data_IF_616708592818
#
_entry.id   IF_616708592818
#
_cell.length_a   1.000
_cell.length_b   1.000
_cell.length_c   1.000
_cell.angle_alpha   90.00
_cell.angle_beta   90.00
_cell.angle_gamma   90.00
#
_symmetry.space_group_name_H-M   'P 1'
#
loop_
_entity.id
_entity.type
_entity.pdbx_description
1 polymer ?
#
# COMPACT_ATOMS: atom_id res chain seq x y z
N UNK A 1 -19.69 -29.08 -31.03
CA UNK A 1 -19.17 -27.42 -31.08
C UNK A 1 -19.07 -26.51 -29.63
N UNK A 2 -18.24 -26.74 -28.80
CA UNK A 2 -18.26 -26.03 -27.67
C UNK A 2 -18.19 -24.69 -27.43
N UNK A 3 -18.78 -23.38 -27.00
CA UNK A 3 -18.29 -22.02 -27.10
C UNK A 3 -17.24 -22.29 -26.18
N UNK A 4 -16.09 -21.69 -26.69
CA UNK A 4 -14.64 -21.45 -26.25
C UNK A 4 -15.13 -19.69 -26.17
N UNK A 5 -15.83 -18.81 -25.22
CA UNK A 5 -15.93 -17.99 -24.66
C UNK A 5 -14.83 -17.42 -24.30
N UNK A 6 -14.38 -16.24 -25.29
CA UNK A 6 -13.09 -15.96 -25.33
C UNK A 6 -13.44 -14.68 -23.90
N UNK A 7 -12.92 -15.37 -22.74
CA UNK A 7 -13.25 -13.87 -21.16
C UNK A 7 -11.80 -13.35 -21.83
N UNK A 8 -12.08 -12.04 -22.52
CA UNK A 8 -11.34 -11.10 -22.04
C UNK A 8 -11.21 -10.31 -20.69
N UNK A 9 -9.86 -10.66 -20.30
CA UNK A 9 -9.33 -10.14 -18.98
C UNK A 9 -8.53 -9.16 -18.82
N UNK A 10 -9.20 -7.48 -17.89
CA UNK A 10 -8.51 -6.99 -18.09
C UNK A 10 -7.23 -7.01 -17.44
N UNK A 11 -6.09 -6.11 -17.96
CA UNK A 11 -4.67 -6.38 -17.60
C UNK A 11 -4.53 -5.05 -17.66
N UNK A 12 -3.13 -4.36 -16.38
CA UNK A 12 -3.04 -3.20 -16.72
C UNK A 12 -1.45 -3.06 -15.93
N UNK A 13 -0.17 -2.15 -16.41
CA UNK A 13 0.58 -1.98 -16.08
C UNK A 13 0.96 -0.62 -15.02
N UNK A 14 1.62 -0.76 -14.46
CA UNK A 14 2.10 0.31 -13.91
C UNK A 14 3.39 0.98 -14.11
N UNK A 15 3.71 1.83 -14.83
CA UNK A 15 4.43 2.56 -15.67
C UNK A 15 5.85 3.25 -13.78
N UNK A 16 6.65 3.95 -13.66
CA UNK A 16 7.28 4.73 -12.95
C UNK A 16 8.17 5.52 -14.07
N UNK A 17 8.53 6.68 -13.41
CA UNK A 17 9.41 7.79 -13.57
C UNK A 17 9.71 8.37 -12.46
N UNK A 18 10.84 8.52 -12.35
CA UNK A 18 11.55 8.80 -11.42
C UNK A 18 12.65 10.21 -11.44
N UNK A 19 12.30 10.86 -12.65
CA UNK A 19 13.24 12.25 -12.74
C UNK A 19 12.78 12.42 -14.24
N UNK A 20 12.66 13.64 -14.51
CA UNK A 20 12.26 14.02 -15.96
C UNK A 20 13.11 13.52 -17.23
N UNK A 21 14.33 13.10 -16.94
CA UNK A 21 15.68 13.08 -17.82
C UNK A 21 15.25 11.35 -18.25
N UNK A 22 14.64 10.92 -17.03
CA UNK A 22 14.58 9.44 -17.11
C UNK A 22 13.10 8.69 -18.02
N UNK A 23 13.54 7.82 -18.51
CA UNK A 23 12.43 7.11 -19.21
C UNK A 23 11.46 6.45 -18.28
N UNK A 24 9.98 6.29 -18.66
CA UNK A 24 9.30 5.39 -18.07
C UNK A 24 9.95 4.08 -17.98
N UNK A 25 9.78 3.24 -16.75
CA UNK A 25 9.79 1.59 -16.60
C UNK A 25 8.67 1.16 -15.92
N UNK A 26 8.83 -0.25 -16.11
CA UNK A 26 7.44 -0.68 -15.55
C UNK A 26 8.24 -1.41 -14.26
N UNK A 27 7.34 -0.91 -13.45
CA UNK A 27 7.40 -1.67 -11.55
C UNK A 27 6.49 -2.09 -11.49
N UNK A 28 5.09 -2.70 -12.09
CA UNK A 28 4.37 -3.94 -12.17
C UNK A 28 4.52 -5.32 -11.15
N UNK A 29 5.88 -5.51 -11.44
CA UNK A 29 5.92 -6.40 -10.71
C UNK A 29 6.51 -6.39 -9.13
N UNK A 30 6.69 -4.84 -8.87
CA UNK A 30 6.45 -5.08 -6.89
C UNK A 30 5.27 -4.88 -6.70
N UNK A 31 4.29 -5.18 -7.61
CA UNK A 31 2.81 -5.14 -7.12
C UNK A 31 2.72 -6.05 -5.90
N UNK A 32 2.24 -6.16 -5.08
CA UNK A 32 2.09 -7.87 -4.36
C UNK A 32 0.76 -8.35 -4.63
N UNK A 33 0.96 -9.77 -5.48
CA UNK A 33 0.19 -10.89 -6.10
C UNK A 33 0.30 -10.61 -7.66
N UNK A 34 0.64 -9.41 -8.14
CA UNK A 34 1.02 -9.48 -9.66
C UNK A 34 2.61 -10.64 -9.95
N UNK A 35 2.38 -10.91 -11.11
CA UNK A 35 3.66 -12.22 -11.18
C UNK A 35 5.26 -11.08 -11.44
N UNK A 36 5.97 -11.68 -11.20
CA UNK A 36 6.74 -11.23 -10.74
C UNK A 36 8.27 -11.00 -11.80
N UNK A 37 8.04 -12.09 -12.91
CA UNK A 37 8.99 -11.78 -14.29
C UNK A 37 7.97 -11.22 -15.15
N UNK A 38 6.47 -10.75 -15.46
CA UNK A 38 5.45 -10.07 -16.28
C UNK A 38 5.36 -8.58 -16.51
N UNK A 39 4.99 -7.76 -17.14
CA UNK A 39 5.03 -6.91 -17.26
C UNK A 39 3.43 -6.07 -16.78
N UNK A 40 3.02 -7.02 -16.96
CA UNK A 40 1.48 -6.83 -17.18
C UNK A 40 0.57 -7.99 -16.03
N UNK A 41 -0.41 -7.12 -15.30
CA UNK A 41 -1.28 -8.18 -14.21
C UNK A 41 -2.59 -8.07 -14.48
N UNK A 42 -3.10 -9.30 -13.97
CA UNK A 42 -4.55 -9.25 -14.19
C UNK A 42 -5.11 -7.75 -13.46
N UNK A 43 -6.38 -7.17 -13.84
CA UNK A 43 -7.04 -6.19 -12.80
C UNK A 43 -7.39 -6.31 -11.42
N UNK A 44 -8.18 -7.79 -11.90
CA UNK A 44 -8.69 -8.00 -10.82
C UNK A 44 -7.79 -8.27 -9.69
N UNK A 45 -6.84 -9.36 -9.71
CA UNK A 45 -6.11 -8.78 -8.74
C UNK A 45 -5.31 -7.78 -8.25
N UNK A 46 -5.35 -6.83 -8.94
CA UNK A 46 -4.95 -5.90 -8.49
C UNK A 46 -6.06 -5.45 -7.70
N UNK A 47 -6.97 -4.75 -8.42
CA UNK A 47 -7.77 -4.23 -7.86
C UNK A 47 -8.60 -5.04 -6.11
N UNK A 48 -9.01 -6.12 -6.16
CA UNK A 48 -8.63 -7.05 -4.67
C UNK A 48 -7.90 -6.35 -4.04
N UNK A 49 -6.40 -6.79 -4.17
CA UNK A 49 -5.40 -6.17 -4.02
C UNK A 49 -5.28 -4.49 -2.74
N UNK A 50 -6.34 -3.76 -3.86
CA UNK A 50 -5.99 -2.13 -3.55
C UNK A 50 -6.58 -1.93 -2.63
N UNK A 51 -8.18 -2.44 -2.55
CA UNK A 51 -9.34 -2.55 -1.97
C UNK A 51 -8.66 -2.34 -0.51
N UNK A 52 -7.91 -3.01 -0.15
CA UNK A 52 -7.56 -2.86 1.61
C UNK A 52 -6.75 -2.13 1.65
N UNK A 53 -6.15 -0.82 1.13
CA UNK A 53 -5.03 0.34 1.35
C UNK A 53 -6.14 1.64 0.79
N UNK A 54 -7.48 1.09 -0.24
CA UNK A 54 -8.48 2.00 0.12
C UNK A 54 -8.80 2.61 1.62
N UNK A 55 -9.21 3.69 1.36
CA UNK A 55 -9.92 4.51 3.00
C UNK A 55 -11.32 4.42 2.77
N UNK A 56 -12.21 3.56 3.59
CA UNK A 56 -14.27 3.58 3.38
C UNK A 56 -14.53 5.26 3.63
N UNK A 57 -13.69 6.05 4.65
CA UNK A 57 -14.03 7.44 4.63
C UNK A 57 -12.94 8.30 4.40
N UNK A 58 -12.43 9.24 3.58
CA UNK A 58 -10.93 9.51 3.24
C UNK A 58 -11.08 11.09 4.12
N UNK A 59 -12.17 11.71 4.83
CA UNK A 59 -12.50 12.92 5.43
C UNK A 59 -12.57 12.44 6.94
N UNK A 60 -12.41 11.26 7.38
CA UNK A 60 -11.92 10.50 9.05
C UNK A 60 -10.80 9.88 8.94
N UNK A 61 -10.18 9.35 7.92
CA UNK A 61 -9.14 8.96 8.23
C UNK A 61 -7.61 10.56 8.11
N UNK A 62 -8.30 11.33 7.17
CA UNK A 62 -7.85 12.33 7.44
C UNK A 62 -7.84 13.48 8.46
N UNK A 63 -9.00 13.20 9.30
CA UNK A 63 -9.20 13.65 10.81
C UNK A 63 -7.42 13.25 11.66
N UNK A 64 -7.21 14.48 12.23
CA UNK A 64 -5.87 14.21 13.62
C UNK A 64 -6.60 13.14 14.12
N UNK A 65 -5.88 12.03 14.15
CA UNK A 65 -6.16 10.83 15.58
C UNK A 65 -5.60 11.22 16.93
N UNK A 66 -6.81 11.28 17.74
CA UNK A 66 -5.98 11.79 19.21
C UNK A 66 -5.61 10.96 19.14
N UNK A 67 -3.57 11.41 20.16
CA UNK A 67 -3.09 11.03 20.53
C UNK A 67 -3.80 10.11 21.81
N UNK A 68 -3.14 8.98 21.81
CA UNK A 68 -3.63 8.17 22.94
C UNK A 68 -2.89 8.08 24.15
N UNK A 69 -3.14 8.63 25.44
CA UNK A 69 -2.87 8.96 26.46
C UNK A 69 -1.60 7.88 27.40
N UNK A 70 -1.53 6.62 26.58
CA UNK A 70 -0.81 5.50 27.30
C UNK A 70 0.48 5.63 26.48
N UNK A 71 1.16 6.16 25.47
CA UNK A 71 2.13 7.17 25.32
C UNK A 71 3.03 7.85 26.05
N UNK A 72 2.17 8.21 26.76
CA UNK A 72 2.81 9.04 27.90
C UNK A 72 3.34 9.03 29.50
N UNK A 73 1.98 7.72 29.71
CA UNK A 73 2.59 7.22 30.86
C UNK A 73 3.91 6.26 30.64
N UNK A 74 4.09 5.78 29.56
CA UNK A 74 5.31 4.96 29.66
C UNK A 74 6.75 5.41 29.32
N UNK A 75 6.78 7.07 28.94
CA UNK A 75 7.76 8.28 28.77
C UNK A 75 7.96 8.43 30.34
N UNK A 76 7.07 8.77 30.59
CA UNK A 76 7.24 9.61 32.25
C UNK A 76 7.67 8.57 33.25
N UNK A 77 7.41 7.35 33.65
CA UNK A 77 8.01 5.92 33.94
C UNK A 77 9.43 6.29 34.04
N UNK A 78 9.63 5.90 32.40
CA UNK A 78 10.82 5.73 31.95
C UNK A 78 11.59 7.17 32.75
N UNK A 79 11.51 8.05 31.94
CA UNK A 79 12.43 9.19 32.41
C UNK A 79 12.12 9.35 34.21
N UNK A 80 11.65 9.39 34.94
CA UNK A 80 11.65 8.68 36.36
C UNK A 80 12.48 7.99 37.08
N UNK A 81 12.16 6.71 36.30
CA UNK A 81 13.67 5.11 36.66
C UNK A 81 14.81 6.04 36.47
N UNK A 82 15.07 6.55 35.32
CA UNK A 82 16.73 6.94 35.05
C UNK A 82 17.03 8.34 35.95
N UNK A 83 16.18 8.72 36.67
CA UNK A 83 16.64 9.89 36.98
C UNK A 83 16.65 9.39 38.51
N UNK A 84 16.40 7.89 39.13
CA UNK A 84 16.23 7.40 40.54
C UNK A 84 17.78 6.45 40.34
N UNK A 85 17.90 6.27 39.13
CA UNK A 85 19.38 5.50 38.79
C UNK A 85 20.92 6.06 38.97
N UNK A 86 20.73 7.71 39.07
CA UNK A 86 21.95 8.40 39.06
C UNK A 86 21.59 9.22 40.88
#
# INVERSE_FOLDING_TARGET
MSPHSFVLIPIFQILFHSAFHHGYHPITHLTKGCPVDKEFCPFETFEHRSLKFMPSNIEKECQRKEKSNRTKYTHRIRNKMWRLAI
#
